data_IF_478537877645
#
_entry.id   IF_478537877645
#
_cell.length_a   1.000
_cell.length_b   1.000
_cell.length_c   1.000
_cell.angle_alpha   90.00
_cell.angle_beta   90.00
_cell.angle_gamma   90.00
#
_symmetry.space_group_name_H-M   'P 1'
#
loop_
_entity.id
_entity.type
_entity.pdbx_description
1 polymer ?
#
# COMPACT_ATOMS: atom_id res chain seq x y z
N UNK A 1 56.86 20.14 37.41
CA UNK A 1 55.83 21.16 37.29
C UNK A 1 55.65 20.62 35.47
N UNK A 2 54.19 19.74 35.41
CA UNK A 2 53.79 19.56 34.18
C UNK A 2 52.17 19.83 34.36
N UNK A 3 51.74 20.49 32.83
CA UNK A 3 50.56 21.33 32.65
C UNK A 3 49.57 19.63 32.59
N UNK A 4 48.76 19.32 33.05
CA UNK A 4 47.69 18.25 32.76
C UNK A 4 46.61 19.33 31.75
N UNK A 5 46.84 18.77 30.52
CA UNK A 5 45.66 18.94 29.59
C UNK A 5 44.66 18.23 29.76
N UNK A 6 42.91 19.14 29.87
CA UNK A 6 42.20 18.92 29.87
C UNK A 6 41.57 18.58 28.60
N UNK A 7 41.67 17.72 27.96
CA UNK A 7 41.12 16.93 26.70
C UNK A 7 39.57 17.24 27.02
N UNK A 8 38.40 18.59 26.35
CA UNK A 8 37.37 18.20 26.54
C UNK A 8 36.71 17.67 25.21
N UNK A 9 36.30 16.08 25.67
CA UNK A 9 35.26 15.35 24.48
C UNK A 9 34.16 16.42 24.25
N UNK A 10 34.27 16.84 22.93
CA UNK A 10 32.87 17.35 22.46
C UNK A 10 32.07 16.51 21.84
N UNK A 11 31.01 15.77 22.43
CA UNK A 11 29.84 14.96 22.12
C UNK A 11 29.02 15.69 21.12
N UNK A 12 29.34 15.41 19.66
CA UNK A 12 28.73 15.91 18.90
C UNK A 12 27.57 15.00 18.69
N UNK A 13 26.58 15.44 19.18
CA UNK A 13 24.99 14.56 19.14
C UNK A 13 24.75 15.18 17.47
N UNK A 14 24.65 13.68 17.05
CA UNK A 14 23.92 13.81 15.60
C UNK A 14 22.88 13.24 16.17
N UNK A 15 21.49 14.53 15.72
CA UNK A 15 20.37 14.77 16.02
C UNK A 15 20.07 14.42 14.31
N UNK A 16 19.78 12.71 14.59
CA UNK A 16 18.88 12.22 13.37
C UNK A 16 17.48 12.70 13.39
N UNK A 17 17.32 14.09 12.31
CA UNK A 17 16.29 15.41 12.42
C UNK A 17 14.76 13.65 11.42
N UNK A 18 14.16 13.23 12.42
CA UNK A 18 13.02 12.05 11.57
C UNK A 18 12.25 12.82 10.92
N UNK A 19 12.24 12.48 10.04
CA UNK A 19 10.91 12.67 8.78
C UNK A 19 9.68 11.83 8.91
N UNK A 20 9.02 12.51 8.57
CA UNK A 20 7.23 11.56 8.24
C UNK A 20 7.80 11.29 6.44
N UNK A 21 7.83 9.83 6.55
CA UNK A 21 7.74 9.58 5.07
C UNK A 21 6.80 10.12 4.54
N UNK A 22 6.84 9.78 3.43
CA UNK A 22 5.66 10.14 1.77
C UNK A 22 5.67 8.90 1.67
N UNK A 23 4.26 7.78 1.94
CA UNK A 23 3.91 6.98 1.00
C UNK A 23 3.19 7.12 0.31
N UNK A 24 2.95 5.73 -0.64
CA UNK A 24 1.51 5.78 -1.69
C UNK A 24 0.83 4.41 -0.53
N UNK A 25 -0.09 4.45 -1.06
CA UNK A 25 -1.38 2.91 -0.89
C UNK A 25 -1.81 2.73 -1.82
N UNK A 26 -1.52 1.62 -2.81
CA UNK A 26 -2.06 1.47 -3.96
C UNK A 26 -3.26 0.36 -3.90
N UNK A 27 -4.03 0.40 -4.13
CA UNK A 27 -5.43 -0.62 -4.71
C UNK A 27 -5.05 -0.92 -6.08
N UNK A 28 -4.88 -2.53 -6.23
CA UNK A 28 -5.05 -2.46 -7.50
C UNK A 28 -6.26 -4.05 -8.25
N UNK A 29 -6.76 -3.50 -9.54
CA UNK A 29 -7.33 -5.29 -10.00
C UNK A 29 -7.69 -4.62 -11.34
N UNK A 30 -7.46 -5.73 -11.95
CA UNK A 30 -7.61 -6.19 -13.07
C UNK A 30 -8.17 -7.25 -13.71
N UNK A 31 -8.42 -7.13 -14.92
CA UNK A 31 -8.89 -8.02 -16.03
C UNK A 31 -8.77 -8.37 -16.86
N UNK A 32 -8.64 -9.67 -17.85
CA UNK A 32 -8.00 -9.61 -19.02
C UNK A 32 -9.35 -10.62 -19.66
N UNK A 33 -9.71 -10.54 -21.34
CA UNK A 33 -10.01 -11.60 -21.76
C UNK A 33 -9.78 -11.70 -23.49
N UNK A 34 -9.50 -13.00 -23.49
CA UNK A 34 -9.05 -13.13 -25.10
C UNK A 34 -9.78 -14.24 -25.97
N UNK A 35 -9.85 -13.76 -27.23
CA UNK A 35 -10.53 -14.91 -28.61
C UNK A 35 -9.97 -16.36 -27.91
N UNK A 36 -10.60 -17.34 -27.45
CA UNK A 36 -10.56 -18.31 -27.14
C UNK A 36 -10.04 -19.43 -28.70
N UNK A 37 -8.96 -20.45 -28.82
CA UNK A 37 -8.93 -21.07 -29.96
C UNK A 37 -9.88 -22.21 -30.21
N UNK A 38 -9.20 -22.66 -31.25
CA UNK A 38 -10.29 -23.58 -31.89
C UNK A 38 -10.88 -24.93 -31.08
N UNK A 39 -9.67 -25.25 -30.50
CA UNK A 39 -9.64 -26.56 -29.26
C UNK A 39 -10.62 -25.92 -27.77
N UNK A 40 -11.44 -25.04 -27.91
CA UNK A 40 -12.22 -24.59 -27.22
C UNK A 40 -12.51 -24.79 -25.27
N UNK A 41 -11.00 -25.28 -24.85
CA UNK A 41 -11.46 -25.69 -23.48
C UNK A 41 -11.65 -24.88 -22.12
N UNK A 42 -11.39 -23.76 -22.64
CA UNK A 42 -11.67 -22.63 -21.33
C UNK A 42 -11.65 -21.12 -21.91
N UNK A 43 -12.35 -20.26 -21.77
CA UNK A 43 -12.47 -18.72 -21.78
C UNK A 43 -10.94 -18.47 -21.57
N UNK A 44 -9.98 -17.40 -22.32
CA UNK A 44 -8.80 -16.97 -22.19
C UNK A 44 -9.20 -16.05 -21.11
N UNK A 45 -9.66 -15.94 -20.14
CA UNK A 45 -9.68 -14.73 -18.94
C UNK A 45 -9.31 -15.03 -17.68
N UNK A 46 -9.02 -13.81 -17.32
CA UNK A 46 -8.19 -14.05 -15.77
C UNK A 46 -8.44 -12.20 -15.35
N UNK A 47 -8.42 -12.83 -13.60
CA UNK A 47 -9.01 -11.54 -12.85
C UNK A 47 -7.71 -11.29 -11.95
N UNK A 48 -6.91 -10.59 -11.18
CA UNK A 48 -5.91 -10.07 -10.87
C UNK A 48 -6.59 -8.68 -9.63
N UNK A 49 -5.91 -8.62 -8.20
CA UNK A 49 -6.07 -7.97 -7.51
C UNK A 49 -5.33 -7.63 -6.31
N UNK A 50 -4.26 -6.67 -6.00
CA UNK A 50 -3.40 -6.05 -5.51
C UNK A 50 -3.46 -5.11 -3.91
N UNK A 51 -2.75 -4.99 -3.52
CA UNK A 51 -2.64 -4.35 -2.25
C UNK A 51 -1.04 -4.11 -2.22
N UNK A 52 -0.44 -2.80 -1.98
CA UNK A 52 0.72 -2.25 -1.67
C UNK A 52 1.07 -0.85 -0.46
N UNK A 53 2.18 -0.88 -0.13
CA UNK A 53 2.69 0.26 0.41
C UNK A 53 4.27 0.77 -0.34
N UNK A 54 4.10 1.94 -1.00
CA UNK A 54 4.99 2.30 -1.51
C UNK A 54 5.93 3.40 -1.42
N UNK A 55 7.31 3.61 -1.30
CA UNK A 55 7.67 4.69 -1.07
C UNK A 55 7.54 5.67 -2.53
N UNK A 56 8.10 6.77 -2.18
CA UNK A 56 8.19 8.00 -3.86
C UNK A 56 8.99 6.74 -4.60
N UNK A 57 9.84 6.71 -3.98
CA UNK A 57 11.11 5.43 -5.29
C UNK A 57 10.72 4.54 -6.00
N UNK A 58 9.13 3.92 -5.68
CA UNK A 58 8.50 3.16 -5.65
C UNK A 58 9.22 1.80 -5.13
N UNK A 59 9.86 1.48 -4.37
CA UNK A 59 9.80 0.22 -3.19
C UNK A 59 8.91 -0.15 -2.34
N UNK A 60 7.96 -1.49 -2.67
CA UNK A 60 7.53 -1.40 -1.28
C UNK A 60 7.96 -1.70 -0.14
N UNK A 61 7.48 -1.24 0.93
CA UNK A 61 7.07 -1.34 2.32
C UNK A 61 6.07 -2.74 2.87
N UNK A 62 5.28 -2.58 1.93
CA UNK A 62 4.23 -3.60 1.94
C UNK A 62 3.85 -4.35 0.79
N UNK A 63 3.86 -5.27 0.73
CA UNK A 63 3.24 -6.08 -0.68
C UNK A 63 2.79 -7.35 -0.45
N UNK A 64 1.64 -7.38 -0.18
CA UNK A 64 0.17 -8.67 -0.19
C UNK A 64 -0.82 -8.39 -1.09
N UNK A 65 -1.03 -9.11 -2.66
CA UNK A 65 -2.80 -8.92 -3.00
C UNK A 65 -3.50 -9.33 -2.25
N UNK A 66 -3.53 -10.52 -1.27
CA UNK A 66 -4.32 -10.34 -0.56
C UNK A 66 -4.41 -10.31 1.18
N UNK A 67 -4.50 -9.07 1.25
CA UNK A 67 -4.16 -8.99 3.01
C UNK A 67 -5.74 -9.34 3.81
N UNK A 68 -5.17 -10.43 4.73
CA UNK A 68 -5.86 -11.33 5.57
C UNK A 68 -6.79 -11.83 4.85
N UNK A 69 -6.25 -13.09 3.60
CA UNK A 69 -6.59 -13.95 3.23
C UNK A 69 -7.52 -13.36 2.10
N UNK A 70 -7.97 -12.16 1.96
CA UNK A 70 -8.84 -11.60 0.57
C UNK A 70 -8.79 -10.88 0.07
N UNK A 71 -9.67 -10.16 -0.52
CA UNK A 71 -8.81 -9.78 -2.17
C UNK A 71 -9.39 -7.89 -1.28
N UNK A 72 -8.09 -7.20 -1.37
CA UNK A 72 -8.22 -5.72 -0.95
C UNK A 72 -9.02 -4.71 -0.77
N UNK A 73 -10.31 -5.01 -2.01
CA UNK A 73 -11.63 -4.30 -2.86
C UNK A 73 -12.50 -5.01 -3.01
N UNK A 74 -13.57 -4.74 -2.66
CA UNK A 74 -15.31 -5.62 -2.67
C UNK A 74 -15.84 -4.92 -2.64
N UNK A 75 -16.83 -5.20 -4.15
CA UNK A 75 -17.83 -4.15 -4.61
C UNK A 75 -19.50 -4.35 -3.84
N UNK A 76 -19.81 -5.47 -2.54
CA UNK A 76 -20.52 -6.17 -1.49
C UNK A 76 -20.30 -5.03 -0.17
N UNK A 77 -21.35 -4.81 0.75
CA UNK A 77 -21.28 -4.04 1.97
C UNK A 77 -20.44 -3.20 2.35
N UNK A 78 -20.51 -1.99 1.46
CA UNK A 78 -19.89 -1.02 1.30
C UNK A 78 -18.38 -0.87 1.58
N UNK A 79 -17.64 -1.88 0.28
CA UNK A 79 -15.88 -2.16 0.74
C UNK A 79 -15.46 -2.85 1.15
N UNK A 80 -14.30 -3.18 1.59
CA UNK A 80 -13.37 -3.92 2.27
C UNK A 80 -12.29 -3.12 3.08
N UNK A 81 -12.64 -3.35 4.33
CA UNK A 81 -11.65 -2.60 5.36
C UNK A 81 -10.59 -3.97 6.14
N UNK A 82 -9.48 -3.44 6.33
CA UNK A 82 -8.67 -4.16 7.10
C UNK A 82 -7.71 -3.44 7.84
N UNK A 83 -6.91 -3.27 8.53
CA UNK A 83 -6.12 -3.13 9.66
C UNK A 83 -4.68 -3.42 9.26
N UNK A 84 -3.37 -2.54 9.07
CA UNK A 84 -2.18 -2.64 9.41
C UNK A 84 -1.42 -2.28 10.48
N UNK A 85 -0.74 -2.67 11.28
CA UNK A 85 0.35 -2.36 12.88
C UNK A 85 1.88 -2.89 12.18
N UNK A 86 2.51 -1.99 12.19
CA UNK A 86 3.98 -2.10 12.03
C UNK A 86 4.80 -0.77 12.72
N UNK A 87 6.29 -1.00 12.26
CA UNK A 87 6.75 0.13 12.89
C UNK A 87 7.36 1.35 12.19
N UNK A 88 6.10 1.53 11.13
CA UNK A 88 5.77 2.98 10.23
C UNK A 88 5.29 3.75 10.71
N UNK A 89 4.62 3.32 12.07
CA UNK A 89 3.72 4.33 12.30
C UNK A 89 3.55 4.17 14.03
N UNK A 90 3.05 5.00 14.52
CA UNK A 90 2.77 4.87 16.27
C UNK A 90 1.71 4.24 16.73
N UNK A 91 0.79 3.86 15.81
CA UNK A 91 -0.54 3.59 15.94
C UNK A 91 -1.01 2.71 14.41
N UNK A 92 -2.25 2.04 14.88
CA UNK A 92 -2.94 1.18 13.75
C UNK A 92 -3.44 2.18 12.47
N UNK A 93 -3.30 1.40 11.52
CA UNK A 93 -3.50 2.49 9.98
C UNK A 93 -5.41 1.61 9.58
N UNK A 94 -6.11 2.10 9.53
CA UNK A 94 -7.34 1.48 8.73
C UNK A 94 -7.45 1.69 7.24
N UNK A 95 -7.12 0.51 6.22
CA UNK A 95 -7.18 0.77 5.22
C UNK A 95 -8.38 0.11 4.46
N UNK A 96 -9.22 1.26 3.24
CA UNK A 96 -10.41 1.03 3.27
C UNK A 96 -10.36 0.81 1.95
N UNK A 97 -11.65 0.11 1.12
CA UNK A 97 -11.54 0.18 -0.57
C UNK A 97 -12.78 -0.17 -0.87
N UNK A 98 -13.47 0.65 -1.75
CA UNK A 98 -15.17 0.11 -2.22
C UNK A 98 -14.36 -0.21 -3.64
N UNK A 99 -15.08 -1.23 -4.60
CA UNK A 99 -14.65 -1.76 -5.92
C UNK A 99 -16.01 -1.23 -6.49
N UNK A 100 -16.57 -1.44 -7.90
CA UNK A 100 -17.50 -0.76 -8.84
C UNK A 100 -17.96 -2.52 -9.05
N UNK A 101 -19.14 -2.10 -9.81
CA UNK A 101 -19.84 -3.23 -10.60
C UNK A 101 -18.66 -4.39 -10.77
N UNK A 102 -17.82 -4.04 -11.58
CA UNK A 102 -16.89 -4.77 -12.48
C UNK A 102 -15.74 -5.39 -11.52
N UNK A 103 -15.97 -4.95 -10.02
CA UNK A 103 -14.47 -5.44 -9.41
C UNK A 103 -13.37 -4.25 -9.30
N UNK A 104 -13.29 -3.14 -9.87
CA UNK A 104 -12.29 -2.56 -10.14
C UNK A 104 -12.36 -1.43 -8.86
N UNK A 105 -12.01 -0.74 -8.37
CA UNK A 105 -11.19 0.05 -6.93
C UNK A 105 -12.11 1.60 -7.70
N UNK A 106 -12.79 1.88 -6.79
CA UNK A 106 -13.75 2.82 -7.18
C UNK A 106 -13.47 4.05 -6.17
N UNK A 107 -13.48 3.65 -4.97
CA UNK A 107 -12.72 4.87 -3.72
C UNK A 107 -12.01 3.86 -2.93
N UNK A 108 -10.96 4.88 -2.07
CA UNK A 108 -10.16 4.00 -1.21
C UNK A 108 -9.98 5.22 -0.07
N UNK A 109 -9.63 4.67 0.59
CA UNK A 109 -9.25 5.59 2.17
C UNK A 109 -8.31 4.91 3.05
N UNK A 110 -7.45 6.01 3.75
CA UNK A 110 -6.51 5.47 4.58
C UNK A 110 -7.01 6.21 5.76
N UNK A 111 -7.75 5.62 7.31
CA UNK A 111 -7.61 6.00 8.63
C UNK A 111 -6.45 5.63 9.70
N UNK A 112 -6.32 6.97 10.31
CA UNK A 112 -5.63 6.61 11.77
C UNK A 112 -6.50 5.36 12.78
N UNK A 113 -5.92 5.82 13.62
CA UNK A 113 -6.77 4.79 14.63
C UNK A 113 -7.73 5.62 15.21
N UNK A 114 -7.95 6.74 15.24
CA UNK A 114 -8.78 7.52 15.73
C UNK A 114 -10.35 7.46 15.13
N UNK A 115 -9.79 6.80 13.74
CA UNK A 115 -11.46 6.91 12.57
C UNK A 115 -10.88 8.42 11.83
N UNK A 116 -9.67 9.10 12.12
CA UNK A 116 -9.76 10.46 10.84
C UNK A 116 -8.82 10.07 10.02
N UNK A 117 -9.56 10.25 8.27
CA UNK A 117 -8.93 10.06 7.59
C UNK A 117 -7.63 10.97 7.42
N UNK A 118 -6.85 10.08 6.64
CA UNK A 118 -5.52 10.69 6.62
C UNK A 118 -5.06 11.02 4.99
N UNK A 119 -6.11 10.26 4.08
CA UNK A 119 -6.05 10.33 2.91
C UNK A 119 -7.28 9.52 2.20
N UNK A 120 -7.98 10.31 1.25
CA UNK A 120 -8.83 9.32 0.40
C UNK A 120 -8.58 9.20 -1.13
N UNK A 121 -8.81 8.29 -1.93
CA UNK A 121 -8.54 8.01 -3.35
C UNK A 121 -9.85 7.96 -4.06
N UNK A 122 -9.91 8.55 -5.77
CA UNK A 122 -10.47 7.83 -6.43
C UNK A 122 -10.07 6.85 -7.42
N UNK A 123 -10.74 6.01 -7.84
CA UNK A 123 -10.84 4.60 -8.42
C UNK A 123 -10.53 5.55 -9.95
N UNK A 124 -9.25 4.83 -10.80
CA UNK A 124 -9.22 4.77 -12.31
C UNK A 124 -9.06 3.65 -12.97
N UNK A 125 -9.62 3.60 -13.97
CA UNK A 125 -9.63 2.25 -14.98
C UNK A 125 -9.18 2.45 -16.28
N UNK A 126 -8.24 1.71 -16.50
CA UNK A 126 -7.85 1.88 -18.02
C UNK A 126 -8.02 0.69 -18.89
N UNK A 127 -8.94 1.16 -19.81
CA UNK A 127 -8.90 -0.30 -20.56
C UNK A 127 -8.17 -0.19 -22.35
N UNK A 128 -7.68 -1.46 -22.31
CA UNK A 128 -6.52 -1.46 -23.50
C UNK A 128 -7.14 -2.70 -24.42
N UNK A 129 -7.42 -2.41 -26.00
CA UNK A 129 -8.59 -3.33 -27.11
C UNK A 129 -7.28 -3.61 -27.82
N UNK A 130 -7.06 -4.36 -28.40
CA UNK A 130 -6.48 -4.93 -29.64
C UNK A 130 -7.13 -5.66 -30.36
N UNK A 131 -8.38 -5.54 -30.65
CA UNK A 131 -9.16 -6.88 -31.65
C UNK A 131 -9.28 -8.20 -31.10
N UNK A 132 -8.17 -8.88 -31.04
CA UNK A 132 -7.67 -10.25 -30.58
C UNK A 132 -8.22 -10.14 -28.54
N UNK A 133 -7.98 -9.21 -28.07
CA UNK A 133 -8.05 -9.26 -26.73
C UNK A 133 -8.85 -7.91 -26.05
N UNK A 134 -8.92 -7.67 -24.97
CA UNK A 134 -9.23 -6.52 -24.32
C UNK A 134 -8.41 -7.10 -22.20
N UNK A 135 -7.85 -5.87 -22.08
CA UNK A 135 -7.67 -5.80 -20.62
C UNK A 135 -7.78 -4.86 -19.90
N UNK A 136 -8.36 -4.76 -18.87
CA UNK A 136 -8.37 -3.86 -17.60
C UNK A 136 -7.99 -3.86 -16.67
N UNK A 137 -7.34 -2.37 -16.53
CA UNK A 137 -6.34 -1.85 -15.29
C UNK A 137 -7.04 -0.93 -14.58
N UNK A 138 -7.02 -1.20 -13.30
CA UNK A 138 -7.79 -0.31 -12.41
C UNK A 138 -6.72 -0.23 -11.08
N UNK A 139 -6.75 1.07 -10.92
CA UNK A 139 -6.14 1.48 -9.14
C UNK A 139 -6.82 2.55 -8.48
N UNK A 140 -6.54 2.28 -7.15
CA UNK A 140 -7.27 3.59 -6.70
C UNK A 140 -5.77 3.74 -5.91
N UNK A 141 -5.81 4.90 -5.51
CA UNK A 141 -4.03 5.91 -4.59
C UNK A 141 -4.47 6.56 -3.41
N UNK A 142 -3.99 6.44 -2.33
CA UNK A 142 -3.98 7.22 -1.68
C UNK A 142 -2.59 7.38 -0.69
N UNK A 143 -2.16 8.98 -1.09
CA UNK A 143 -1.13 9.41 -0.20
C UNK A 143 -1.09 9.93 0.99
N UNK A 144 -0.06 9.72 2.00
CA UNK A 144 0.22 10.21 2.93
C UNK A 144 1.82 10.20 3.72
N UNK A 145 1.50 11.02 4.76
CA UNK A 145 3.22 10.96 5.38
C UNK A 145 2.86 10.16 6.35
N UNK A 146 3.70 9.06 6.77
CA UNK A 146 4.09 8.62 7.80
C UNK A 146 3.94 9.05 9.39
N UNK A 147 4.01 8.52 10.51
CA UNK A 147 4.10 9.04 11.73
C UNK A 147 5.80 9.58 11.96
N UNK A 148 6.58 10.13 12.85
CA UNK A 148 7.60 10.38 12.71
C UNK A 148 7.94 9.27 13.82
N UNK A 149 7.83 8.19 13.50
CA UNK A 149 7.75 7.26 15.14
C UNK A 149 9.70 6.84 15.57
N UNK A 150 10.78 7.01 14.28
CA UNK A 150 11.97 6.59 14.97
C UNK A 150 13.29 7.32 13.99
N UNK A 151 13.39 8.22 13.12
CA UNK A 151 14.25 9.12 12.70
C UNK A 151 14.61 7.84 11.61
N UNK A 152 14.37 6.74 11.21
CA UNK A 152 14.77 5.39 10.19
C UNK A 152 13.07 5.57 9.14
N UNK A 153 13.17 5.82 8.04
CA UNK A 153 12.69 5.57 6.97
C UNK A 153 11.84 3.47 7.76
N UNK A 154 10.32 3.87 6.71
CA UNK A 154 9.85 2.53 7.19
C UNK A 154 10.84 1.71 6.77
N UNK A 155 11.01 0.41 7.18
CA UNK A 155 12.02 -0.97 6.92
C UNK A 155 11.18 -1.28 5.31
N UNK A 156 11.93 -1.81 4.53
CA UNK A 156 11.54 -2.73 3.39
C UNK A 156 10.65 -4.03 3.70
N UNK A 157 9.78 -4.40 2.78
CA UNK A 157 9.53 -6.12 3.02
C UNK A 157 10.19 -6.95 2.64
N UNK A 158 10.90 -7.91 3.84
CA UNK A 158 11.70 -8.94 3.28
C UNK A 158 11.04 -9.90 3.35
N UNK A 159 9.41 -10.17 3.20
CA UNK A 159 8.98 -11.49 3.73
C UNK A 159 8.60 -11.40 5.12
N UNK A 160 8.89 -11.11 5.68
CA UNK A 160 8.70 -10.56 7.40
C UNK A 160 8.39 -9.78 8.11
N UNK A 161 7.76 -8.67 6.92
CA UNK A 161 8.03 -7.24 6.69
C UNK A 161 7.28 -6.13 8.05
N UNK A 162 8.11 -5.35 8.52
CA UNK A 162 7.92 -4.66 9.41
C UNK A 162 5.95 -4.28 10.18
N UNK A 163 5.55 -4.42 8.84
CA UNK A 163 3.73 -4.09 8.63
C UNK A 163 3.06 -5.50 8.36
N UNK A 164 2.39 -5.61 9.25
CA UNK A 164 1.15 -7.17 9.61
C UNK A 164 -0.44 -6.30 9.25
N UNK A 165 -0.98 -7.17 9.02
CA UNK A 165 -2.80 -7.26 9.19
C UNK A 165 -2.71 -8.06 10.47
N UNK A 166 -3.77 -7.33 11.41
CA UNK A 166 -4.29 -7.33 12.37
C UNK A 166 -5.82 -7.70 12.51
N UNK A 167 -6.56 -7.20 11.46
CA UNK A 167 -7.61 -7.87 11.19
C UNK A 167 -8.37 -7.05 9.79
N UNK A 168 -9.19 -7.82 9.72
CA UNK A 168 -10.08 -7.43 7.50
C UNK A 168 -11.41 -8.62 7.56
#
# INVERSE_FOLDING_TARGET
MAPIGKTLLFLAAMTSSAMAEHVRVVFSAGDFSTISGPDGGSSQSGHYSGFAIVRDNGDAIYNNGNPDDHSPCYSTGGGRTFTIEGDCWASPRTFHCEADFAGHPKTCEVKDQNGNSLGTGEGQTDTTFIGISIGQDASCVVEFDTDDVQGNSCPVDDGNGPLHVTSG
#
